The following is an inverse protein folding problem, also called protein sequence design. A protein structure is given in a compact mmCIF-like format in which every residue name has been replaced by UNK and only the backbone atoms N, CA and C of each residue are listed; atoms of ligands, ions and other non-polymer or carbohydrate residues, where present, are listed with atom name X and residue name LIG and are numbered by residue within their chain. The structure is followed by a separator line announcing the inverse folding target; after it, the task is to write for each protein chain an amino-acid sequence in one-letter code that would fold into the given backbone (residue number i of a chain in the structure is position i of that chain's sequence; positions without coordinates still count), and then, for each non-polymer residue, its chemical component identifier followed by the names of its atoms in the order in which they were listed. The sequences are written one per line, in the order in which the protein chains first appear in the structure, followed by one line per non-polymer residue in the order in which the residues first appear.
data_IF_526374706680
#
_entry.id   IF_526374706680
#
_cell.length_a   1.000
_cell.length_b   1.000
_cell.length_c   1.000
_cell.angle_alpha   90.00
_cell.angle_beta   90.00
_cell.angle_gamma   90.00
#
_symmetry.space_group_name_H-M   'P 1'
#
loop_
_entity.id
_entity.type
_entity.pdbx_description
1 polymer ?
#
# COMPACT_ATOMS: atom_id res chain seq x y z
N UNK A 1 -17.09 11.65 -12.25
CA UNK A 1 -18.27 10.86 -12.06
C UNK A 1 -19.00 12.22 -12.48
N UNK A 2 -19.06 13.61 -11.92
CA UNK A 2 -20.39 14.49 -12.22
C UNK A 2 -20.52 14.28 -13.59
N UNK A 3 -19.62 14.31 -14.33
CA UNK A 3 -20.01 14.32 -16.17
C UNK A 3 -20.01 12.74 -16.43
N UNK A 4 -19.24 11.68 -16.38
CA UNK A 4 -19.24 10.43 -16.84
C UNK A 4 -20.68 9.38 -16.28
N UNK A 5 -21.03 10.00 -14.62
CA UNK A 5 -22.46 9.20 -14.23
C UNK A 5 -23.19 10.46 -13.35
N UNK A 6 -23.89 11.39 -13.71
CA UNK A 6 -24.43 12.37 -13.30
C UNK A 6 -25.16 11.78 -12.39
N UNK A 7 -25.98 10.86 -12.81
CA UNK A 7 -27.19 9.80 -11.63
C UNK A 7 -26.62 9.81 -10.47
N UNK A 8 -25.51 8.75 -10.13
CA UNK A 8 -24.85 8.77 -9.17
C UNK A 8 -24.14 9.58 -8.09
N UNK A 9 -23.84 11.06 -9.09
CA UNK A 9 -23.08 12.13 -8.83
C UNK A 9 -24.43 12.82 -7.79
N UNK A 10 -25.66 12.78 -8.18
CA UNK A 10 -26.45 13.46 -7.34
C UNK A 10 -27.21 12.64 -6.08
N UNK A 11 -26.66 11.48 -6.34
CA UNK A 11 -27.36 10.48 -5.25
C UNK A 11 -26.18 10.71 -3.95
N UNK A 12 -25.07 10.97 -4.49
CA UNK A 12 -23.92 11.45 -3.58
C UNK A 12 -23.80 13.03 -2.83
N UNK A 13 -24.86 13.74 -3.40
CA UNK A 13 -24.98 14.77 -3.02
C UNK A 13 -23.31 15.75 -3.49
N UNK A 14 -22.75 15.16 -4.82
CA UNK A 14 -21.55 16.08 -5.47
C UNK A 14 -21.73 17.28 -6.12
N UNK A 15 -23.11 17.55 -6.26
CA UNK A 15 -23.71 18.51 -7.13
C UNK A 15 -22.79 19.99 -6.86
N UNK A 16 -22.70 20.40 -5.51
CA UNK A 16 -22.08 21.41 -4.95
C UNK A 16 -20.63 22.14 -5.39
N UNK A 17 -20.79 22.84 -5.97
CA UNK A 17 -19.13 23.35 -6.57
C UNK A 17 -17.87 23.91 -5.72
N UNK A 18 -18.82 24.10 -4.32
CA UNK A 18 -18.44 24.18 -2.64
C UNK A 18 -17.18 23.45 -2.15
N UNK A 19 -17.30 22.05 -2.51
CA UNK A 19 -16.65 20.92 -1.90
C UNK A 19 -14.97 21.23 -2.49
N UNK A 20 -14.03 21.90 -2.13
CA UNK A 20 -13.26 22.53 -1.92
C UNK A 20 -12.10 20.89 -2.50
N UNK A 21 -11.75 20.32 -1.97
CA UNK A 21 -11.56 19.24 -2.10
C UNK A 21 -11.95 18.34 -3.28
N UNK A 22 -11.22 17.78 -4.56
CA UNK A 22 -11.90 17.17 -5.25
C UNK A 22 -12.62 15.99 -4.95
N UNK A 23 -13.79 15.42 -4.90
CA UNK A 23 -14.12 14.41 -3.98
C UNK A 23 -13.99 13.18 -4.77
N UNK A 24 -12.56 12.57 -4.95
CA UNK A 24 -12.59 11.38 -5.07
C UNK A 24 -12.84 10.32 -4.49
N UNK A 25 -13.54 9.85 -5.36
CA UNK A 25 -14.57 8.40 -5.25
C UNK A 25 -13.47 7.11 -4.96
N UNK A 26 -12.99 6.13 -3.77
CA UNK A 26 -12.67 4.79 -3.97
C UNK A 26 -13.05 4.46 -4.74
N UNK A 27 -12.25 3.07 -5.11
CA UNK A 27 -12.24 2.28 -5.81
C UNK A 27 -11.40 1.07 -5.26
N UNK A 28 -12.37 0.32 -4.32
CA UNK A 28 -11.68 -0.80 -3.45
C UNK A 28 -11.30 -1.81 -4.50
N UNK A 29 -9.84 -2.49 -4.28
CA UNK A 29 -9.13 -3.73 -4.99
C UNK A 29 -9.77 -4.89 -3.98
N UNK A 30 -9.81 -6.27 -4.74
CA UNK A 30 -9.99 -7.05 -3.90
C UNK A 30 -8.35 -7.20 -3.18
N UNK A 31 -8.46 -8.17 -2.14
CA UNK A 31 -6.99 -8.91 -1.48
C UNK A 31 -6.31 -9.48 -2.44
N UNK A 32 -4.82 -9.36 -2.22
CA UNK A 32 -3.88 -9.84 -3.35
C UNK A 32 -4.10 -11.70 -2.94
N UNK A 33 -4.03 -12.54 -3.78
CA UNK A 33 -4.25 -13.77 -4.00
C UNK A 33 -3.01 -14.56 -3.11
N UNK A 34 -3.44 -15.46 -2.58
CA UNK A 34 -2.68 -16.14 -1.61
C UNK A 34 -1.54 -16.75 -2.74
N UNK A 35 -0.47 -16.40 -2.08
CA UNK A 35 0.82 -17.04 -2.94
C UNK A 35 1.45 -16.50 -3.79
N UNK A 36 0.63 -15.04 -4.22
CA UNK A 36 1.29 -14.37 -5.88
C UNK A 36 2.27 -13.56 -4.96
N UNK A 37 3.21 -12.73 -5.34
CA UNK A 37 3.97 -12.10 -5.09
C UNK A 37 3.36 -10.44 -5.10
N UNK A 38 3.48 -9.38 -4.51
CA UNK A 38 3.09 -8.52 -4.58
C UNK A 38 3.69 -7.47 -5.73
N UNK A 39 4.30 -7.66 -6.14
CA UNK A 39 5.51 -7.37 -7.34
C UNK A 39 4.62 -8.06 -8.76
N UNK A 40 4.06 -9.43 -8.50
CA UNK A 40 3.79 -9.47 -9.82
C UNK A 40 2.49 -9.32 -9.72
N UNK A 41 1.71 -9.11 -8.82
CA UNK A 41 0.13 -8.61 -8.73
C UNK A 41 0.37 -7.24 -9.25
N UNK A 42 0.77 -6.41 -8.75
CA UNK A 42 1.06 -4.93 -9.24
C UNK A 42 0.89 -4.73 -10.52
N UNK A 43 2.39 -5.40 -11.02
CA UNK A 43 2.53 -5.37 -12.68
C UNK A 43 1.32 -5.98 -13.43
N UNK A 44 0.22 -6.74 -13.34
CA UNK A 44 -1.10 -6.69 -13.91
C UNK A 44 -2.59 -5.60 -13.48
N UNK A 45 -1.91 -4.70 -12.65
CA UNK A 45 -3.19 -3.84 -13.13
C UNK A 45 -2.60 -2.41 -13.62
N UNK A 46 -3.67 -2.04 -14.36
CA UNK A 46 -3.43 -1.26 -15.49
C UNK A 46 -4.88 -0.69 -14.76
N UNK A 47 -4.54 1.06 -14.57
CA UNK A 47 -5.64 2.12 -14.25
C UNK A 47 -6.03 2.91 -15.43
N UNK A 48 -7.43 2.89 -15.86
CA UNK A 48 -7.69 3.78 -16.41
C UNK A 48 -7.51 5.40 -16.35
N UNK A 49 -7.53 6.41 -17.14
CA UNK A 49 -6.93 7.75 -16.96
C UNK A 49 -8.01 8.60 -16.09
N UNK A 50 -9.42 8.01 -15.53
CA UNK A 50 -10.24 9.11 -14.67
C UNK A 50 -9.52 8.37 -13.27
N UNK A 51 -8.87 7.59 -12.87
CA UNK A 51 -7.78 7.00 -11.46
C UNK A 51 -6.72 7.96 -11.55
N UNK A 52 -6.84 8.64 -10.72
CA UNK A 52 -6.26 10.02 -10.38
C UNK A 52 -4.66 9.69 -9.79
N UNK A 53 -5.12 8.34 -8.83
CA UNK A 53 -3.92 7.86 -8.12
C UNK A 53 -4.51 6.75 -7.20
N UNK A 54 -3.56 6.25 -6.16
CA UNK A 54 -3.80 4.83 -5.93
C UNK A 54 -3.26 4.82 -4.64
N UNK A 55 -3.64 4.44 -3.56
CA UNK A 55 -3.21 3.86 -2.05
C UNK A 55 -2.88 2.64 -2.06
N UNK A 56 -2.30 1.88 -0.94
CA UNK A 56 -2.10 0.69 -0.68
C UNK A 56 -1.53 0.23 0.61
N UNK A 57 -2.41 -0.32 1.42
CA UNK A 57 -1.82 -1.18 3.17
C UNK A 57 -1.38 -2.31 2.70
N UNK A 58 -0.26 -2.28 3.24
CA UNK A 58 0.60 -3.75 3.32
C UNK A 58 1.26 -3.89 4.80
N UNK A 59 0.95 -5.49 5.18
CA UNK A 59 1.70 -5.80 6.50
C UNK A 59 2.63 -6.69 6.27
N UNK A 60 4.02 -6.45 6.78
CA UNK A 60 5.46 -7.60 6.54
C UNK A 60 5.81 -7.46 8.12
N UNK A 61 6.40 -8.89 8.17
CA UNK A 61 6.70 -9.37 9.30
C UNK A 61 8.18 -9.41 8.56
N UNK A 62 8.86 -8.64 9.71
CA UNK A 62 10.44 -8.35 8.62
C UNK A 62 11.51 -8.98 10.56
N UNK A 63 12.76 -9.49 10.55
CA UNK A 63 13.54 -9.67 11.56
C UNK A 63 14.77 -8.40 11.60
N UNK A 64 14.44 -7.85 12.85
CA UNK A 64 15.61 -7.13 13.53
C UNK A 64 17.05 -7.61 12.97
N UNK A 65 18.03 -6.43 12.66
CA UNK A 65 19.18 -6.45 12.41
C UNK A 65 20.07 -7.60 13.39
N UNK A 66 19.66 -7.76 14.43
CA UNK A 66 20.36 -8.22 15.51
C UNK A 66 19.81 -9.76 15.21
N UNK A 67 18.55 -10.49 14.87
CA UNK A 67 18.31 -11.34 14.58
C UNK A 67 18.37 -12.25 13.20
N UNK A 68 19.07 -11.44 12.41
CA UNK A 68 19.34 -11.76 11.24
C UNK A 68 20.95 -13.39 11.00
N UNK A 69 21.25 -13.08 11.80
CA UNK A 69 22.15 -14.23 11.78
C UNK A 69 22.08 -15.39 12.82
N UNK A 70 20.70 -15.72 13.30
CA UNK A 70 19.56 -16.39 13.39
C UNK A 70 19.01 -17.53 12.23
N UNK A 71 18.86 -17.16 11.56
CA UNK A 71 17.93 -17.26 10.56
C UNK A 71 19.05 -18.71 9.71
N UNK A 72 18.14 -20.18 9.89
CA UNK A 72 19.04 -21.22 10.00
C UNK A 72 19.02 -21.07 7.68
N UNK A 73 20.40 -21.46 7.34
CA UNK A 73 20.60 -21.74 6.15
C UNK A 73 20.25 -22.95 5.39
N UNK A 74 19.73 -23.01 4.25
CA UNK A 74 19.31 -23.54 3.04
C UNK A 74 17.80 -23.60 3.70
N UNK A 75 17.13 -22.60 4.21
CA UNK A 75 15.05 -22.99 4.09
C UNK A 75 14.86 -22.50 2.47
N UNK A 76 13.92 -23.16 2.40
CA UNK A 76 13.15 -22.89 1.14
C UNK A 76 12.20 -21.25 1.77
N UNK A 77 12.15 -20.99 0.89
CA UNK A 77 10.79 -19.51 1.19
C UNK A 77 9.51 -19.86 1.86
N UNK A 78 9.28 -21.12 2.01
CA UNK A 78 8.02 -21.51 2.55
C UNK A 78 8.19 -21.70 4.26
N UNK A 79 9.43 -22.09 4.34
CA UNK A 79 9.97 -22.67 5.23
C UNK A 79 10.45 -21.42 6.00
N UNK A 80 11.53 -20.48 5.25
CA UNK A 80 11.75 -18.88 5.54
C UNK A 80 10.61 -18.45 6.75
N UNK A 81 9.36 -18.01 5.96
CA UNK A 81 8.30 -17.33 6.22
C UNK A 81 7.90 -18.07 7.39
N UNK A 82 7.74 -19.14 7.32
CA UNK A 82 7.14 -20.01 8.54
C UNK A 82 8.03 -19.97 9.75
N UNK A 83 9.33 -19.84 9.69
CA UNK A 83 10.15 -19.65 10.58
C UNK A 83 10.18 -18.23 11.21
N UNK A 84 10.30 -17.27 10.15
CA UNK A 84 10.16 -15.78 10.61
C UNK A 84 8.86 -15.34 11.53
N UNK A 85 7.89 -15.76 11.03
CA UNK A 85 6.34 -15.84 11.78
C UNK A 85 6.30 -16.36 13.07
N UNK A 86 7.35 -17.41 13.69
CA UNK A 86 7.43 -17.81 15.09
C UNK A 86 8.13 -17.22 15.55
N UNK A 87 9.58 -16.35 15.32
CA UNK A 87 10.66 -15.86 16.16
C UNK A 87 10.02 -14.68 16.86
N UNK A 88 11.00 -15.13 18.03
CA UNK A 88 10.58 -14.18 19.24
C UNK A 88 10.68 -12.47 18.84
N UNK A 89 11.99 -12.00 18.31
CA UNK A 89 11.59 -10.82 17.94
C UNK A 89 11.25 -10.34 16.43
N UNK A 90 10.89 -10.65 15.78
CA UNK A 90 10.00 -10.56 15.03
C UNK A 90 9.04 -9.27 14.69
N UNK A 91 9.29 -8.43 13.79
CA UNK A 91 8.68 -7.02 13.78
C UNK A 91 7.74 -7.17 12.71
N UNK A 92 6.53 -7.05 13.14
CA UNK A 92 5.52 -6.53 12.23
C UNK A 92 5.26 -5.19 12.04
N UNK A 93 5.37 -4.63 10.89
CA UNK A 93 5.26 -3.25 9.93
C UNK A 93 3.86 -3.07 8.78
N UNK A 94 2.97 -2.17 9.45
CA UNK A 94 2.31 -1.92 8.61
C UNK A 94 2.41 -0.83 7.95
N UNK A 95 2.88 -0.70 6.67
CA UNK A 95 3.11 0.65 5.80
C UNK A 95 2.13 0.99 4.66
N UNK A 96 1.54 2.30 4.60
CA UNK A 96 0.53 2.56 3.78
C UNK A 96 1.57 3.40 2.63
N UNK A 97 0.89 3.75 1.49
CA UNK A 97 1.67 4.14 0.22
C UNK A 97 0.69 4.86 -0.51
N UNK A 98 1.29 6.12 -0.63
CA UNK A 98 0.26 6.67 -2.02
C UNK A 98 0.82 7.14 -2.89
N UNK A 99 0.55 7.01 -4.59
CA UNK A 99 1.02 7.78 -5.39
C UNK A 99 0.33 8.19 -6.14
N UNK A 100 0.21 9.53 -7.25
CA UNK A 100 -0.80 10.51 -7.64
C UNK A 100 0.14 10.39 -9.09
N UNK A 101 -1.00 10.07 -10.44
CA UNK A 101 -0.37 10.13 -11.67
C UNK A 101 0.86 11.08 -11.98
N UNK A 102 0.21 12.53 -11.38
CA UNK A 102 1.52 13.65 -11.36
C UNK A 102 2.71 13.68 -10.60
N UNK A 103 3.43 12.57 -10.34
CA UNK A 103 4.07 11.87 -8.94
C UNK A 103 4.58 12.46 -7.92
N UNK A 104 3.37 12.43 -7.60
CA UNK A 104 3.32 12.86 -6.12
C UNK A 104 3.07 11.70 -5.00
N UNK A 105 3.92 11.40 -4.04
CA UNK A 105 3.96 10.34 -3.46
C UNK A 105 3.85 10.36 -1.68
N UNK A 106 3.63 10.00 -1.12
CA UNK A 106 3.30 9.88 0.34
C UNK A 106 3.30 8.57 0.92
N UNK A 107 3.89 8.20 2.51
CA UNK A 107 4.02 6.83 2.97
C UNK A 107 3.84 7.17 4.30
N UNK A 108 3.30 6.41 4.94
CA UNK A 108 3.28 6.09 6.06
C UNK A 108 3.73 4.75 7.67
N UNK A 109 4.49 4.42 8.04
CA UNK A 109 5.01 3.24 8.53
C UNK A 109 4.98 3.56 10.15
N UNK A 110 4.23 2.18 9.88
CA UNK A 110 4.12 2.00 11.90
C UNK A 110 4.64 0.91 12.23
N UNK A 111 5.40 0.36 13.63
CA UNK A 111 5.57 -0.85 13.88
C UNK A 111 4.37 -1.27 14.97
N UNK A 112 3.84 -2.86 14.94
CA UNK A 112 2.60 -3.22 15.34
C UNK A 112 3.00 -2.87 17.24
N UNK A 113 4.37 -2.96 17.70
CA UNK A 113 4.22 -2.07 19.10
C UNK A 113 4.58 -1.35 19.36
N UNK A 114 4.07 -0.23 18.59
CA UNK A 114 4.57 1.32 18.84
C UNK A 114 3.08 1.58 18.29
N UNK A 115 1.80 0.94 18.55
CA UNK A 115 0.49 1.24 18.29
C UNK A 115 -0.17 2.55 18.82
N UNK A 116 0.52 3.73 18.33
CA UNK A 116 -0.18 4.77 19.01
C UNK A 116 -0.12 5.68 18.12
N UNK A 117 -0.90 6.75 17.83
CA UNK A 117 -0.96 7.88 16.60
C UNK A 117 0.10 8.33 16.73
N UNK A 118 0.87 9.09 17.87
CA UNK A 118 2.17 9.71 17.77
C UNK A 118 3.61 8.94 17.01
N UNK A 119 3.38 7.90 16.75
CA UNK A 119 4.15 6.71 16.58
C UNK A 119 4.37 6.31 14.90
N UNK A 120 4.23 7.07 14.41
CA UNK A 120 3.79 6.60 12.59
C UNK A 120 4.70 8.17 11.65
N UNK A 121 6.05 7.11 11.38
CA UNK A 121 6.61 8.03 10.22
C UNK A 121 5.98 8.16 9.16
N UNK A 122 5.51 9.29 9.06
CA UNK A 122 5.30 9.61 7.58
C UNK A 122 6.21 10.32 6.83
N UNK A 123 6.18 10.22 5.49
CA UNK A 123 7.36 11.17 4.44
C UNK A 123 7.26 9.90 3.01
N UNK A 124 7.62 10.64 1.97
CA UNK A 124 7.47 10.43 0.80
C UNK A 124 8.94 9.22 0.31
N UNK A 125 9.86 9.52 1.12
CA UNK A 125 10.78 8.64 0.90
C UNK A 125 11.26 7.39 1.48
N UNK A 126 10.21 7.28 3.01
CA UNK A 126 9.97 5.76 3.69
C UNK A 126 10.09 4.40 3.04
N UNK A 127 9.41 4.34 2.13
CA UNK A 127 9.56 2.95 1.00
C UNK A 127 9.75 3.37 -0.26
N UNK A 128 10.35 4.08 -1.22
CA UNK A 128 10.90 4.16 -2.32
C UNK A 128 10.31 2.76 -3.14
N UNK A 129 10.86 1.65 -3.09
CA UNK A 129 10.50 0.55 -4.13
C UNK A 129 8.80 0.41 -3.97
N UNK A 130 8.43 1.04 -2.78
CA UNK A 130 6.33 0.13 -3.24
C UNK A 130 5.96 1.52 -3.51
N UNK A 131 6.48 2.42 -3.14
CA UNK A 131 6.24 3.85 -4.26
C UNK A 131 6.37 3.73 -5.96
N UNK A 132 7.56 3.19 -6.24
CA UNK A 132 7.75 3.34 -7.48
C UNK A 132 6.96 2.19 -7.79
N UNK A 133 6.95 0.98 -7.61
CA UNK A 133 5.56 0.16 -7.71
C UNK A 133 4.47 0.20 -8.01
N UNK A 134 4.15 1.00 -7.29
CA UNK A 134 2.65 1.35 -7.53
C UNK A 134 2.36 2.78 -8.25
N UNK A 135 3.14 3.22 -8.42
CA UNK A 135 3.81 4.43 -9.38
C UNK A 135 3.50 3.52 -10.78
N UNK A 136 3.88 2.28 -11.21
CA UNK A 136 4.23 1.92 -12.44
C UNK A 136 2.78 1.02 -12.89
N UNK A 137 1.73 0.96 -11.80
CA UNK A 137 0.62 0.89 -12.63
C UNK A 137 -0.39 1.77 -12.96
N UNK A 138 0.09 2.57 -13.70
CA UNK A 138 -0.63 4.11 -13.83
C UNK A 138 0.37 4.61 -15.52
N UNK A 139 1.40 3.52 -15.97
CA UNK A 139 2.16 3.28 -17.02
C UNK A 139 1.85 2.59 -18.10
N UNK A 140 0.80 1.92 -17.63
CA UNK A 140 0.19 0.65 -18.77
C UNK A 140 -1.18 1.67 -19.54
#
# INVERSE_FOLDING_TARGET
LRTQEPGLAAQLGLEKPDSSVAALTPIEQDELPPGTALDEFLATIAWPDAVVGCAMTVERLMLPPSAEASVPEKLSDKQLTAWVAKHPDRQEVRMTVAVLRDGARESAVRLREKDSPTEVLTGAGLVPGLAEALAATFES
#
